data_IF_458097961026
#
_entry.id   IF_458097961026
#
_cell.length_a   1.000
_cell.length_b   1.000
_cell.length_c   1.000
_cell.angle_alpha   90.00
_cell.angle_beta   90.00
_cell.angle_gamma   90.00
#
_symmetry.space_group_name_H-M   'P 1'
#
loop_
_entity.id
_entity.type
_entity.pdbx_description
1 polymer ?
#
# COMPACT_ATOMS: atom_id res chain seq x y z
N UNK A 1 0.05 50.78 30.28
CA UNK A 1 1.11 49.92 29.61
C UNK A 1 0.97 48.52 29.23
N UNK A 2 0.28 48.27 28.36
CA UNK A 2 -0.38 46.64 28.25
C UNK A 2 -0.35 46.13 26.87
N UNK A 3 1.38 45.78 26.74
CA UNK A 3 1.27 45.31 24.91
C UNK A 3 2.63 45.16 24.59
N UNK A 4 3.39 44.43 25.41
CA UNK A 4 4.97 44.24 25.20
C UNK A 4 4.91 42.30 25.24
N UNK A 5 4.53 41.56 25.87
CA UNK A 5 4.51 40.27 25.89
C UNK A 5 3.69 39.53 24.72
N UNK A 6 2.42 40.24 24.44
CA UNK A 6 1.75 38.83 23.45
C UNK A 6 2.82 38.56 21.79
N UNK A 7 3.84 39.84 21.26
CA UNK A 7 4.21 39.01 20.05
C UNK A 7 5.20 38.24 20.37
N UNK A 8 6.18 37.97 21.91
CA UNK A 8 6.68 36.49 21.77
C UNK A 8 6.21 35.60 22.11
N UNK A 9 5.06 35.66 23.08
CA UNK A 9 3.81 34.48 23.45
C UNK A 9 3.48 34.25 21.82
N UNK A 10 3.14 34.78 20.69
CA UNK A 10 2.45 34.11 19.72
C UNK A 10 4.00 33.40 19.00
N UNK A 11 5.04 33.91 19.08
CA UNK A 11 5.94 33.62 18.05
C UNK A 11 6.82 32.28 18.62
N UNK A 12 6.46 31.66 19.87
CA UNK A 12 6.61 31.10 20.67
C UNK A 12 5.65 29.67 20.30
N UNK A 13 4.46 29.94 20.61
CA UNK A 13 3.25 28.94 19.77
C UNK A 13 3.40 29.04 18.17
N UNK A 14 3.82 29.61 17.39
CA UNK A 14 3.89 29.39 16.36
C UNK A 14 5.23 28.47 16.18
N UNK A 15 6.39 28.71 16.80
CA UNK A 15 7.66 27.73 16.76
C UNK A 15 7.35 26.10 17.25
N UNK A 16 6.51 25.79 18.46
CA UNK A 16 6.05 24.77 18.84
C UNK A 16 4.79 24.27 17.72
N UNK A 17 4.23 24.92 16.93
CA UNK A 17 3.72 24.28 15.92
C UNK A 17 4.77 23.57 14.48
N UNK A 18 5.60 24.62 14.47
CA UNK A 18 6.53 24.13 13.62
C UNK A 18 7.47 22.75 13.80
N UNK A 19 7.65 22.53 15.07
CA UNK A 19 8.61 21.42 15.89
C UNK A 19 7.76 20.22 15.86
N UNK A 20 5.82 20.42 15.45
CA UNK A 20 5.70 19.04 15.63
C UNK A 20 5.84 18.43 14.42
N UNK A 21 5.66 18.63 13.61
CA UNK A 21 5.67 18.30 11.85
C UNK A 21 6.93 17.72 11.50
N UNK A 22 6.78 16.13 13.00
CA UNK A 22 7.93 14.89 12.41
C UNK A 22 6.81 14.02 11.15
N UNK A 23 7.05 14.15 10.13
CA UNK A 23 6.31 13.20 9.30
C UNK A 23 7.58 11.82 9.04
N UNK A 24 6.83 10.90 10.00
CA UNK A 24 8.38 9.01 9.71
C UNK A 24 7.65 9.04 8.32
N UNK A 25 8.62 9.46 7.51
CA UNK A 25 8.71 9.01 6.11
C UNK A 25 8.90 7.47 6.69
N UNK A 26 8.83 6.41 5.14
CA UNK A 26 8.81 5.51 5.20
C UNK A 26 10.10 4.86 4.78
N UNK A 27 11.03 4.35 5.20
CA UNK A 27 12.50 4.18 4.42
C UNK A 27 12.60 3.76 3.15
N UNK A 28 11.82 2.47 2.90
CA UNK A 28 11.52 1.95 1.85
C UNK A 28 11.23 2.50 0.53
N UNK A 29 11.24 2.06 -0.75
CA UNK A 29 10.79 2.54 -2.16
C UNK A 29 9.37 2.96 -2.42
N UNK A 30 8.22 2.44 -1.51
CA UNK A 30 7.17 2.41 -1.41
C UNK A 30 5.93 1.47 -0.42
N UNK A 31 4.99 2.54 -0.43
CA UNK A 31 3.98 1.80 0.70
C UNK A 31 2.74 2.03 0.03
N UNK A 32 1.73 1.01 -0.09
CA UNK A 32 0.74 1.28 -0.82
C UNK A 32 -0.54 0.24 -0.14
N UNK A 33 -1.73 0.47 -0.44
CA UNK A 33 -3.02 -0.39 0.54
C UNK A 33 -3.68 -0.95 -0.47
N UNK A 34 -4.46 -2.12 -0.51
CA UNK A 34 -5.18 -2.41 -1.39
C UNK A 34 -6.23 -3.44 -0.94
N UNK A 35 -7.02 -3.94 -1.64
CA UNK A 35 -7.94 -4.76 -1.12
C UNK A 35 -7.40 -5.93 -2.42
N UNK A 36 -7.59 -7.35 -2.09
CA UNK A 36 -7.36 -8.28 -2.54
C UNK A 36 -9.09 -9.04 -2.78
N UNK A 37 -9.44 -8.72 -4.42
CA UNK A 37 -10.74 -8.90 -4.21
C UNK A 37 -10.71 -10.30 -5.23
N UNK A 38 -11.79 -10.59 -5.59
CA UNK A 38 -12.16 -12.00 -6.66
C UNK A 38 -11.59 -11.73 -8.16
N UNK A 39 -11.43 -10.51 -8.60
CA UNK A 39 -10.94 -10.39 -9.99
C UNK A 39 -9.24 -10.11 -9.91
N UNK A 40 -8.81 -10.26 -9.02
CA UNK A 40 -7.13 -10.12 -8.49
C UNK A 40 -6.77 -11.89 -8.93
N UNK A 41 -7.65 -12.47 -8.77
CA UNK A 41 -7.30 -13.84 -8.18
C UNK A 41 -7.17 -14.90 -9.42
N UNK A 42 -7.36 -13.94 -10.67
CA UNK A 42 -7.43 -14.38 -12.54
C UNK A 42 -6.55 -13.79 -12.97
N UNK A 43 -5.78 -14.65 -13.91
CA UNK A 43 -5.04 -13.67 -14.96
C UNK A 43 -6.34 -13.61 -16.00
N UNK A 44 -5.81 -12.47 -16.94
CA UNK A 44 -6.69 -12.05 -18.33
C UNK A 44 -6.94 -12.98 -19.51
N UNK A 45 -6.68 -14.45 -18.74
CA UNK A 45 -6.74 -15.84 -19.86
C UNK A 45 -7.71 -16.25 -18.72
N UNK A 46 -8.18 -15.89 -17.73
CA UNK A 46 -9.86 -16.55 -16.79
C UNK A 46 -8.15 -17.72 -15.94
N UNK A 47 -7.29 -18.04 -16.04
CA UNK A 47 -6.89 -18.60 -14.95
C UNK A 47 -6.25 -18.36 -13.87
N UNK A 48 -6.99 -19.23 -12.89
CA UNK A 48 -6.71 -18.76 -11.47
C UNK A 48 -5.54 -19.08 -11.05
N UNK A 49 -4.84 -18.11 -10.30
CA UNK A 49 -3.63 -17.53 -9.40
C UNK A 49 -3.18 -18.11 -8.25
N UNK A 50 -1.94 -18.69 -8.39
CA UNK A 50 -1.85 -19.51 -7.30
C UNK A 50 -0.95 -19.27 -6.17
N UNK A 51 -0.58 -18.05 -6.39
CA UNK A 51 0.80 -17.54 -5.49
C UNK A 51 0.44 -16.21 -5.69
N UNK A 52 0.35 -15.97 -3.66
CA UNK A 52 0.19 -14.22 -3.84
C UNK A 52 1.12 -13.38 -4.78
N UNK A 53 1.91 -13.23 -4.86
CA UNK A 53 2.96 -12.55 -5.97
C UNK A 53 2.42 -12.49 -7.57
N UNK A 54 1.90 -13.58 -7.91
CA UNK A 54 1.02 -13.42 -8.65
C UNK A 54 -0.02 -12.78 -8.61
N UNK A 55 -1.12 -12.84 -7.65
CA UNK A 55 -2.22 -11.80 -7.52
C UNK A 55 -2.29 -10.77 -7.48
N UNK A 56 -1.03 -10.55 -6.59
CA UNK A 56 -0.52 -8.81 -6.19
C UNK A 56 0.01 -8.11 -8.01
N UNK A 57 0.56 -8.70 -8.96
CA UNK A 57 0.63 -8.54 -10.16
C UNK A 57 -0.61 -8.49 -11.08
N UNK A 58 -1.65 -9.15 -10.76
CA UNK A 58 -2.63 -8.89 -11.32
C UNK A 58 -3.37 -7.60 -10.87
N UNK A 59 -3.69 -7.45 -9.64
CA UNK A 59 -4.10 -6.47 -8.91
C UNK A 59 -3.35 -5.00 -9.01
N UNK A 60 -2.10 -5.13 -9.53
CA UNK A 60 -1.37 -3.48 -9.89
C UNK A 60 -1.88 -3.52 -11.22
N UNK A 61 -1.89 -4.42 -12.21
CA UNK A 61 -2.15 -4.16 -13.33
C UNK A 61 -3.69 -3.85 -13.51
N UNK A 62 -4.99 -4.51 -12.66
CA UNK A 62 -6.00 -3.85 -12.85
C UNK A 62 -6.35 -2.58 -12.65
N UNK A 63 -5.04 -1.90 -11.22
CA UNK A 63 -5.49 -0.86 -10.49
C UNK A 63 -4.54 0.19 -11.83
N UNK A 64 -3.13 0.06 -12.33
CA UNK A 64 -2.76 0.54 -13.51
C UNK A 64 -2.67 0.95 -15.05
N UNK A 65 -3.57 -0.90 -15.73
CA UNK A 65 -3.31 -0.54 -17.01
C UNK A 65 -5.26 -0.57 -17.24
N UNK A 66 -6.02 -1.42 -16.13
CA UNK A 66 -7.32 -1.52 -16.93
C UNK A 66 -8.41 -0.91 -16.29
N UNK A 67 -7.60 0.11 -15.04
CA UNK A 67 -8.93 1.01 -14.11
C UNK A 67 -9.77 0.82 -13.69
N UNK A 68 -10.04 -0.84 -12.96
CA UNK A 68 -10.45 -1.52 -12.22
C UNK A 68 -9.79 -1.84 -11.16
N UNK A 69 -10.15 -0.71 -10.24
CA UNK A 69 -9.61 -0.54 -8.63
C UNK A 69 -10.69 -0.58 -7.70
N UNK A 70 -10.40 -1.14 -6.56
CA UNK A 70 -11.10 -1.47 -5.28
C UNK A 70 -11.09 -0.65 -4.78
N UNK A 71 -12.26 -0.11 -3.51
CA UNK A 71 -12.32 0.87 -3.02
C UNK A 71 -11.74 1.66 -2.27
N UNK A 72 -10.55 0.89 -2.22
CA UNK A 72 -9.33 1.46 -0.85
C UNK A 72 -8.13 1.46 -1.42
N UNK A 73 -7.81 1.24 -2.81
CA UNK A 73 -6.54 0.82 -3.90
C UNK A 73 -6.03 2.51 -3.87
N UNK A 74 -4.69 2.84 -2.79
CA UNK A 74 -4.13 3.63 -3.09
C UNK A 74 -3.08 3.81 -4.47
N UNK A 75 -2.34 4.65 -4.76
CA UNK A 75 -1.73 4.75 -5.95
C UNK A 75 -0.28 4.63 -5.07
N UNK A 76 0.30 3.85 -6.16
CA UNK A 76 2.11 3.37 -6.13
C UNK A 76 2.77 3.88 -7.22
N UNK A 77 4.09 4.29 -6.61
CA UNK A 77 5.00 4.76 -7.73
C UNK A 77 5.91 3.46 -8.31
N UNK A 78 5.91 2.37 -7.79
CA UNK A 78 6.69 1.40 -7.88
C UNK A 78 6.22 0.76 -9.58
N UNK A 79 4.58 0.76 -9.29
CA UNK A 79 4.07 -0.62 -10.38
C UNK A 79 3.14 0.50 -12.02
N UNK A 80 3.89 1.14 -12.08
CA UNK A 80 3.06 2.10 -12.61
C UNK A 80 3.67 1.83 -14.39
N UNK A 81 4.75 1.33 -14.82
CA UNK A 81 4.96 0.90 -16.05
C UNK A 81 5.42 -0.79 -15.84
N UNK A 82 5.01 -1.04 -17.38
CA UNK A 82 5.19 -2.70 -17.87
C UNK A 82 6.62 -3.03 -17.02
N UNK A 83 7.58 -3.01 -17.11
CA UNK A 83 9.24 -3.54 -17.05
C UNK A 83 8.95 -3.45 -15.19
N UNK A 84 8.56 -2.39 -14.43
CA UNK A 84 8.50 -2.35 -13.24
C UNK A 84 7.99 -3.58 -12.91
N UNK A 85 6.23 -3.81 -14.03
CA UNK A 85 5.81 -5.33 -12.97
C UNK A 85 6.10 -6.20 -13.40
N UNK A 86 7.02 -6.52 -14.72
CA UNK A 86 8.25 -7.25 -14.74
C UNK A 86 9.56 -7.79 -13.85
N UNK A 87 9.94 -6.79 -12.96
CA UNK A 87 10.84 -7.04 -11.88
C UNK A 87 9.91 -7.67 -10.79
N UNK A 88 8.99 -7.63 -10.50
CA UNK A 88 8.13 -8.46 -9.50
C UNK A 88 7.89 -9.95 -9.60
N UNK A 89 7.80 -9.90 -10.86
CA UNK A 89 8.46 -11.63 -11.27
C UNK A 89 9.15 -12.72 -10.48
N UNK A 90 10.17 -11.78 -9.74
CA UNK A 90 11.61 -12.95 -9.57
C UNK A 90 11.90 -11.97 -7.84
N UNK A 91 10.28 -11.07 -7.28
CA UNK A 91 10.46 -10.56 -6.30
C UNK A 91 10.26 -11.36 -5.24
N UNK A 92 11.12 -11.84 -3.60
CA UNK A 92 10.66 -12.34 -2.73
C UNK A 92 9.20 -11.64 -1.83
N UNK A 93 8.45 -12.01 -1.82
CA UNK A 93 7.02 -12.13 -1.04
C UNK A 93 7.26 -12.37 0.06
N UNK A 94 7.46 -11.37 1.32
CA UNK A 94 7.58 -12.39 2.76
C UNK A 94 6.00 -11.98 2.94
N UNK A 95 5.37 -12.74 3.64
CA UNK A 95 4.12 -12.67 3.96
C UNK A 95 3.58 -13.75 5.23
N UNK A 96 2.34 -13.07 5.74
CA UNK A 96 2.82 -13.51 7.33
C UNK A 96 1.70 -15.07 6.89
N UNK A 97 2.43 -16.51 7.11
CA UNK A 97 1.37 -17.73 6.47
C UNK A 97 0.05 -17.68 6.55
N UNK A 98 -0.95 -17.31 7.96
CA UNK A 98 -2.26 -17.73 7.74
C UNK A 98 -2.82 -16.48 7.20
N UNK A 99 -2.43 -15.05 6.52
CA UNK A 99 -2.47 -14.00 5.73
C UNK A 99 -2.17 -14.43 4.70
N UNK A 100 -1.18 -15.10 4.21
CA UNK A 100 -0.88 -15.77 2.68
C UNK A 100 -2.26 -17.11 2.52
N UNK A 101 -2.65 -18.13 3.38
CA UNK A 101 -3.88 -18.97 3.29
C UNK A 101 -5.05 -17.87 2.82
N UNK A 102 -5.41 -17.43 3.87
CA UNK A 102 -6.37 -16.13 3.44
C UNK A 102 -7.03 -15.69 2.25
N UNK A 103 -5.38 -15.06 1.41
CA UNK A 103 -5.29 -14.53 0.53
C UNK A 103 -5.63 -15.51 -0.66
N UNK A 104 -5.18 -16.79 -0.45
CA UNK A 104 -5.03 -18.01 -1.47
C UNK A 104 -6.17 -18.40 -1.50
N UNK A 105 -7.22 -18.71 -0.23
CA UNK A 105 -8.13 -19.34 -0.52
C UNK A 105 -10.02 -18.94 -1.06
N UNK A 106 -9.56 -17.57 -1.25
CA UNK A 106 -10.70 -16.38 -1.47
C UNK A 106 -11.19 -15.68 -0.53
N UNK A 107 -10.44 -15.34 0.51
CA UNK A 107 -11.28 -14.15 0.74
C UNK A 107 -11.09 -12.57 0.55
N UNK A 108 -11.37 -11.98 0.82
CA UNK A 108 -11.54 -10.73 0.82
C UNK A 108 -10.63 -9.92 1.76
N UNK A 109 -9.54 -9.59 1.24
CA UNK A 109 -8.61 -8.97 2.33
C UNK A 109 -8.02 -7.88 2.07
N UNK A 110 -8.25 -6.90 3.02
CA UNK A 110 -7.63 -5.60 2.89
C UNK A 110 -5.57 -5.86 3.46
N UNK A 111 -4.96 -5.76 2.62
CA UNK A 111 -3.73 -5.39 2.79
C UNK A 111 -2.73 -4.03 2.15
N UNK A 112 -1.58 -3.92 3.35
CA UNK A 112 -0.56 -2.91 3.14
C UNK A 112 0.41 -3.99 2.90
N UNK A 113 1.00 -2.98 1.16
CA UNK A 113 2.29 -3.63 0.85
C UNK A 113 3.99 -3.06 0.94
N UNK A 114 4.37 -3.33 1.54
CA UNK A 114 5.66 -2.73 2.05
C UNK A 114 6.87 -2.67 0.66
N UNK A 115 7.23 -2.11 -0.05
CA UNK A 115 8.53 -1.96 -0.86
C UNK A 115 9.44 -1.73 -0.44
N UNK A 116 10.25 -2.39 0.38
CA UNK A 116 11.81 -2.16 0.40
C UNK A 116 12.88 -1.96 -0.68
N UNK A 117 12.73 -2.68 -1.52
CA UNK A 117 13.45 -3.34 -2.77
C UNK A 117 12.64 -3.47 -3.87
N UNK A 118 12.68 -3.48 -5.41
CA UNK A 118 12.30 -4.81 -6.32
C UNK A 118 12.29 -5.95 -6.31
N UNK A 119 13.03 -6.40 -5.51
CA UNK A 119 13.56 -7.52 -5.31
C UNK A 119 12.98 -8.22 -3.90
N UNK A 120 12.27 -7.65 -2.93
CA UNK A 120 12.27 -8.05 -1.65
C UNK A 120 10.71 -7.15 -1.15
N UNK A 121 9.47 -7.74 -1.24
CA UNK A 121 8.54 -6.68 -0.59
C UNK A 121 7.60 -7.76 0.52
N UNK A 122 7.19 -6.65 1.76
CA UNK A 122 6.45 -7.43 3.00
C UNK A 122 5.16 -7.68 2.43
N UNK A 123 4.28 -8.19 2.69
CA UNK A 123 2.73 -8.30 2.92
C UNK A 123 2.03 -8.08 4.48
N UNK A 124 1.58 -6.96 4.84
CA UNK A 124 0.71 -7.14 6.16
C UNK A 124 -0.51 -7.16 6.10
N UNK A 125 -1.28 -7.60 6.75
CA UNK A 125 -2.62 -7.76 6.93
C UNK A 125 -3.08 -6.03 6.99
N UNK A 126 -4.50 -5.63 6.99
CA UNK A 126 -4.35 -4.26 6.76
C UNK A 126 -5.60 -4.09 7.27
N UNK A 127 -5.80 -2.57 7.81
CA UNK A 127 -7.17 -2.41 8.35
C UNK A 127 -8.27 -2.76 7.56
N UNK A 128 -9.18 -3.48 7.27
CA UNK A 128 -10.54 -3.54 6.73
C UNK A 128 -11.41 -2.39 7.23
N UNK A 129 -11.68 -1.28 6.77
CA UNK A 129 -12.41 -0.11 7.32
C UNK A 129 -13.93 -0.58 7.47
N UNK A 130 -14.81 -0.74 8.42
CA UNK A 130 -16.32 -1.91 9.02
C UNK A 130 -17.41 -1.36 7.63
N UNK A 131 -16.87 -1.27 6.74
CA UNK A 131 -17.84 -0.69 6.03
C UNK A 131 -17.55 -0.95 4.16
N UNK A 132 -16.78 -1.85 3.81
CA UNK A 132 -16.46 -2.33 2.75
C UNK A 132 -16.55 -3.77 2.72
N UNK A 133 -17.57 -4.74 2.44
CA UNK A 133 -17.90 -5.87 2.60
C UNK A 133 -18.55 -6.06 1.01
#
# INVERSE_FOLDING_TARGET
MQNCKRPLFLLFMLACLVLSLQAHAYDGLDLYDCVISDQDRFNSKGVRLTTVRAILAQDRANYHRFKRRDALDSADQTFVSASQRQLWQSARVDVDPALEEKILRGDAVAISVFVFTPEWIQVREGLIPPNVS
#
